data_IF_038238251113
#
_entry.id   IF_038238251113
#
_cell.length_a   1.000
_cell.length_b   1.000
_cell.length_c   1.000
_cell.angle_alpha   90.00
_cell.angle_beta   90.00
_cell.angle_gamma   90.00
#
_symmetry.space_group_name_H-M   'P 1'
#
loop_
_entity.id
_entity.type
_entity.pdbx_description
1 polymer ?
#
# COMPACT_ATOMS: atom_id res chain seq x y z
N UNK A 1 24.50 -3.76 -0.46
CA UNK A 1 22.97 -3.50 -0.87
C UNK A 1 22.17 -1.92 -1.60
N UNK A 2 21.77 -1.82 -2.50
CA UNK A 2 21.34 -0.62 -2.77
C UNK A 2 20.19 0.24 -2.66
N UNK A 3 20.79 1.32 -2.27
CA UNK A 3 19.79 1.97 -1.34
C UNK A 3 18.41 2.31 -1.28
N UNK A 4 18.37 2.37 -2.74
CA UNK A 4 16.92 2.01 -3.43
C UNK A 4 16.35 1.29 -3.43
N UNK A 5 16.24 0.07 -2.78
CA UNK A 5 15.96 -1.30 -2.50
C UNK A 5 14.99 -1.15 -1.02
N UNK A 6 16.20 -0.14 -0.32
CA UNK A 6 14.99 -0.14 1.23
C UNK A 6 14.14 0.96 1.29
N UNK A 7 14.14 1.84 0.41
CA UNK A 7 13.27 3.01 -0.49
C UNK A 7 11.80 2.09 -0.57
N UNK A 8 12.13 1.03 -1.95
CA UNK A 8 11.37 0.45 -2.32
C UNK A 8 10.56 -0.47 -1.27
N UNK A 9 11.04 -1.30 -0.93
CA UNK A 9 10.14 -1.99 0.21
C UNK A 9 9.81 -1.20 1.16
N UNK A 10 9.89 -0.21 1.53
CA UNK A 10 9.23 0.76 2.18
C UNK A 10 7.74 1.15 1.39
N UNK A 11 7.81 1.52 0.00
CA UNK A 11 7.05 2.11 -0.34
C UNK A 11 5.95 0.86 -0.60
N UNK A 12 6.45 -0.75 -1.06
CA UNK A 12 5.48 -1.69 -1.08
C UNK A 12 4.54 -1.74 -0.07
N UNK A 13 5.38 -1.71 1.20
CA UNK A 13 4.44 -1.50 2.38
C UNK A 13 3.48 -0.83 2.33
N UNK A 14 3.55 0.45 1.70
CA UNK A 14 2.95 1.80 2.36
C UNK A 14 1.48 1.66 1.12
N UNK A 15 1.76 1.10 -0.54
CA UNK A 15 0.59 0.75 -0.86
C UNK A 15 0.13 -0.42 -0.44
N UNK A 16 0.88 -1.16 0.03
CA UNK A 16 -0.50 -2.51 0.66
C UNK A 16 -1.49 -1.94 1.45
N UNK A 17 -0.73 -1.26 2.69
CA UNK A 17 -1.67 -0.68 4.27
C UNK A 17 -2.37 0.44 3.31
N UNK A 18 -2.05 1.28 2.00
CA UNK A 18 -3.43 2.11 1.63
C UNK A 18 -4.10 1.03 0.76
N UNK A 19 -4.00 -0.17 0.45
CA UNK A 19 -5.50 -0.78 0.00
C UNK A 19 -6.27 -1.15 0.76
N UNK A 20 -6.07 -0.95 2.01
CA UNK A 20 -6.87 -2.14 3.05
C UNK A 20 -8.70 -1.53 2.79
N UNK A 21 -8.53 0.05 3.33
CA UNK A 21 -9.63 0.79 3.86
C UNK A 21 -10.10 0.76 2.50
N UNK A 22 -9.49 0.60 1.08
CA UNK A 22 -10.45 1.27 -0.12
C UNK A 22 -11.36 -0.29 -0.26
N UNK A 23 -10.39 -1.01 -0.15
CA UNK A 23 -10.96 -2.41 -0.19
C UNK A 23 -12.00 -2.87 0.77
N UNK A 24 -11.62 -2.46 2.29
CA UNK A 24 -13.26 -2.66 2.94
C UNK A 24 -14.09 -2.32 2.93
N UNK A 25 -14.00 -1.04 2.35
CA UNK A 25 -15.20 0.17 2.49
C UNK A 25 -15.85 0.03 0.76
N UNK A 26 -15.03 -0.48 -0.25
CA UNK A 26 -15.52 -0.87 -1.39
C UNK A 26 -16.34 -2.44 -1.45
N UNK A 27 -15.89 -2.96 -1.03
CA UNK A 27 -16.90 -4.37 -0.77
C UNK A 27 -17.94 -4.45 0.14
N UNK A 28 -17.78 -3.86 1.40
CA UNK A 28 -18.88 -3.54 2.16
C UNK A 28 -19.59 -2.67 1.81
N UNK A 29 -19.79 -1.80 0.26
CA UNK A 29 -20.82 -1.25 -0.58
C UNK A 29 -20.74 0.36 -0.24
N UNK A 30 -19.82 1.00 0.69
CA UNK A 30 -19.47 2.08 1.82
C UNK A 30 -18.60 3.20 0.80
N UNK A 31 -18.91 4.28 0.80
CA UNK A 31 -18.25 5.31 0.34
C UNK A 31 -17.13 5.67 0.52
N UNK A 32 -15.98 6.43 -0.31
CA UNK A 32 -14.90 6.59 0.84
C UNK A 32 -14.09 7.32 0.25
N UNK A 33 -13.31 8.40 0.45
CA UNK A 33 -12.24 9.53 0.22
C UNK A 33 -11.15 8.52 -0.95
N UNK A 34 -11.01 8.87 -1.95
CA UNK A 34 -9.99 8.68 -2.94
C UNK A 34 -9.54 9.84 -3.64
N UNK A 35 -8.13 9.72 -4.31
CA UNK A 35 -8.04 11.07 -5.03
C UNK A 35 -8.83 11.46 -6.02
N UNK A 36 -9.74 10.87 -6.37
CA UNK A 36 -11.06 10.68 -7.38
C UNK A 36 -12.27 11.46 -7.13
N UNK A 37 -11.89 11.73 -5.65
CA UNK A 37 -13.57 12.34 -5.17
C UNK A 37 -13.35 12.17 -3.62
N UNK A 38 -14.24 12.91 -3.27
CA UNK A 38 -14.34 13.19 -1.57
C UNK A 38 -16.10 13.02 -1.29
N UNK A 39 -16.92 12.11 -1.22
CA UNK A 39 -16.64 10.75 -1.46
C UNK A 39 -16.27 10.15 -2.91
N UNK A 40 -16.05 9.21 -2.89
CA UNK A 40 -15.67 8.45 -3.72
C UNK A 40 -17.19 7.14 -3.80
N UNK A 41 -17.62 6.62 -5.36
CA UNK A 41 -18.25 5.47 -4.52
C UNK A 41 -17.31 4.09 -4.39
N UNK A 42 -18.56 3.46 -3.54
CA UNK A 42 -17.94 1.92 -3.31
C UNK A 42 -16.73 1.52 -4.75
N UNK A 43 -17.92 1.20 -5.94
CA UNK A 43 -16.88 0.20 -6.70
C UNK A 43 -15.35 1.19 -7.45
N UNK A 44 -15.53 2.86 -7.29
CA UNK A 44 -14.46 3.44 -7.67
C UNK A 44 -13.42 2.73 -6.20
N UNK A 45 -13.93 2.69 -5.37
CA UNK A 45 -13.08 2.20 -3.92
C UNK A 45 -12.28 1.14 -4.28
N UNK A 46 -12.83 -0.21 -4.70
CA UNK A 46 -12.59 -1.65 -4.91
C UNK A 46 -11.45 -1.34 -6.37
N UNK A 47 -11.66 -0.58 -7.34
CA UNK A 47 -10.67 -0.24 -8.41
C UNK A 47 -9.57 0.17 -7.80
N UNK A 48 -9.82 1.13 -6.64
CA UNK A 48 -8.46 2.16 -6.39
C UNK A 48 -7.83 0.94 -5.26
N UNK A 49 -8.17 0.81 -4.50
CA UNK A 49 -7.59 -0.54 -3.73
C UNK A 49 -7.10 -1.57 -4.16
N UNK A 50 -7.38 -2.46 -5.32
CA UNK A 50 -7.00 -3.31 -6.02
C UNK A 50 -5.30 -2.61 -6.51
N UNK A 51 -5.52 -1.37 -7.23
CA UNK A 51 -4.35 -0.61 -8.12
C UNK A 51 -3.26 -0.84 -7.12
N UNK A 52 -3.32 -0.16 -5.83
CA UNK A 52 -2.67 -0.04 -4.75
C UNK A 52 -2.27 -1.54 -4.23
N UNK A 53 -3.09 -2.55 -4.34
CA UNK A 53 -2.27 -3.82 -3.81
C UNK A 53 -1.37 -4.30 -5.19
N UNK A 54 -2.06 -3.90 -6.29
CA UNK A 54 -0.76 -4.80 -7.56
C UNK A 54 0.13 -3.97 -7.41
N UNK A 55 0.06 -2.15 -6.79
CA UNK A 55 1.44 -1.75 -7.16
C UNK A 55 2.36 -1.98 -6.11
N UNK A 56 2.11 -2.15 -4.85
CA UNK A 56 2.76 -3.16 -3.94
C UNK A 56 2.88 -4.85 -4.05
N UNK A 57 2.42 -5.17 -5.06
CA UNK A 57 2.87 -6.57 -4.88
C UNK A 57 4.04 -6.58 -6.37
N UNK A 58 3.56 -5.65 -7.44
CA UNK A 58 4.92 -4.85 -8.79
C UNK A 58 5.89 -4.58 -7.83
N UNK A 59 6.45 -3.53 -7.13
CA UNK A 59 7.10 -3.60 -6.40
C UNK A 59 8.27 -4.59 -5.77
N UNK A 60 7.60 -5.59 -5.09
CA UNK A 60 7.95 -6.51 -4.25
C UNK A 60 8.57 -7.40 -5.03
N UNK A 61 7.54 -7.47 -6.62
CA UNK A 61 8.52 -8.24 -7.31
C UNK A 61 9.76 -8.28 -7.88
N UNK A 62 10.04 -6.66 -8.46
CA UNK A 62 10.60 -6.19 -8.99
C UNK A 62 12.03 -6.22 -8.13
N UNK A 63 11.49 -6.31 -6.91
CA UNK A 63 12.76 -5.86 -5.72
C UNK A 63 13.54 -7.20 -5.36
N UNK A 64 12.66 -8.62 -5.39
CA UNK A 64 12.90 -9.86 -5.18
C UNK A 64 14.32 -10.21 -5.90
N UNK A 65 14.64 -9.50 -6.99
CA UNK A 65 16.31 -9.82 -7.86
C UNK A 65 17.57 -9.13 -6.78
N UNK A 66 17.20 -8.32 -6.08
CA UNK A 66 17.95 -7.19 -5.20
C UNK A 66 18.26 -7.75 -4.01
N UNK A 67 19.58 -8.82 -3.51
CA UNK A 67 19.90 -9.60 -2.37
C UNK A 67 20.29 -8.73 -1.50
N UNK A 68 19.26 -8.88 -0.73
CA UNK A 68 18.94 -8.35 0.51
C UNK A 68 18.79 -9.65 1.83
N UNK A 69 19.16 -9.33 3.28
CA UNK A 69 18.42 -10.40 4.35
C UNK A 69 17.18 -10.27 4.32
N UNK A 70 16.29 -11.65 4.21
CA UNK A 70 14.81 -11.67 4.60
C UNK A 70 14.15 -10.29 5.84
N UNK A 71 14.87 -10.65 6.82
CA UNK A 71 14.94 -9.56 8.12
C UNK A 71 14.73 -8.09 7.55
N UNK A 72 15.60 -7.45 6.78
CA UNK A 72 15.29 -6.08 6.04
C UNK A 72 14.67 -5.89 5.17
N UNK A 73 14.52 -7.10 4.56
CA UNK A 73 13.20 -7.38 3.16
C UNK A 73 11.79 -7.08 4.45
N UNK A 74 11.29 -7.65 5.28
CA UNK A 74 10.18 -7.32 6.53
C UNK A 74 10.21 -6.30 7.13
N UNK A 75 11.61 -6.12 7.83
CA UNK A 75 11.44 -4.54 8.35
C UNK A 75 11.12 -3.49 7.51
N UNK A 76 11.72 -3.15 6.40
CA UNK A 76 11.17 -2.49 5.74
C UNK A 76 10.16 -2.50 5.08
N UNK A 77 9.28 -3.22 4.85
CA UNK A 77 7.95 -3.15 4.09
C UNK A 77 7.19 -3.23 5.49
N UNK A 78 7.34 -3.49 6.65
CA UNK A 78 6.42 -3.83 7.62
C UNK A 78 6.51 -1.92 8.64
N UNK A 79 7.44 -1.41 7.96
CA UNK A 79 7.91 0.14 8.28
C UNK A 79 7.31 0.48 7.09
N UNK A 80 6.85 0.63 6.16
CA UNK A 80 6.15 1.35 5.15
C UNK A 80 4.69 1.58 5.27
N UNK A 81 4.11 0.10 5.78
CA UNK A 81 2.97 -0.05 5.90
C UNK A 81 2.64 0.40 7.20
N UNK A 82 3.29 0.50 8.49
CA UNK A 82 2.58 1.46 9.64
C UNK A 82 2.76 2.78 9.31
N UNK A 83 3.91 3.27 8.55
CA UNK A 83 3.60 4.62 7.93
C UNK A 83 2.26 5.03 7.68
N UNK A 84 2.07 4.31 6.42
CA UNK A 84 0.94 4.34 5.70
C UNK A 84 -0.10 4.65 6.71
N UNK A 85 -0.45 3.21 7.57
CA UNK A 85 -1.26 2.87 8.20
C UNK A 85 -1.75 4.11 9.67
N UNK A 86 -0.61 4.63 9.65
CA UNK A 86 -0.40 5.36 10.72
C UNK A 86 -1.17 7.13 10.33
N UNK A 87 -1.04 6.77 8.69
CA UNK A 87 -0.63 8.23 8.48
C UNK A 87 -2.34 8.24 7.67
N UNK A 88 -2.97 6.97 7.56
CA UNK A 88 -4.74 6.71 6.93
C UNK A 88 -5.70 7.36 8.45
N UNK A 89 -4.71 6.82 9.67
CA UNK A 89 -5.52 7.16 10.47
C UNK A 89 -5.45 8.24 11.24
N UNK A 90 -4.65 9.10 10.97
CA UNK A 90 -4.44 10.41 11.30
C UNK A 90 -5.43 11.23 10.37
N UNK A 91 -5.50 11.08 9.41
CA UNK A 91 -5.36 11.73 7.97
C UNK A 91 -7.20 11.90 7.88
N UNK A 92 -7.65 10.29 8.58
CA UNK A 92 -9.22 10.08 8.17
C UNK A 92 -9.91 9.66 9.43
#
# INVERSE_FOLDING_TARGET
MKWYAYIGYFFAGAFIANAIPHLVHGVSSQEFQTPFGRPSPAIVNVFWGFFNLAAGYVTLTLLKGLTFSFTRQVGMTASGFLAMAANLAFVF
#
